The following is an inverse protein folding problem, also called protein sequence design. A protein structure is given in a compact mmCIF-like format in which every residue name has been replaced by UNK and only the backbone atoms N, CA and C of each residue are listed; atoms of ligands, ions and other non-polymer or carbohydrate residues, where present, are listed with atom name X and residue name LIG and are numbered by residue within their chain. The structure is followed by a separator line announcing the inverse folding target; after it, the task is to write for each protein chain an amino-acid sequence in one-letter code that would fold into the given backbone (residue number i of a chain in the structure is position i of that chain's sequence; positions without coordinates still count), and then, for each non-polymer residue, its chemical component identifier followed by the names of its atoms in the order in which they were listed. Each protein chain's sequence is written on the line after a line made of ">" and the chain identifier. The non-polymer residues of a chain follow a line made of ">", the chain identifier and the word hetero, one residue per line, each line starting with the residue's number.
data_IF_910386727180
#
_entry.id   IF_910386727180
#
_cell.length_a   1.000
_cell.length_b   1.000
_cell.length_c   1.000
_cell.angle_alpha   90.00
_cell.angle_beta   90.00
_cell.angle_gamma   90.00
#
_symmetry.space_group_name_H-M   'P 1'
#
loop_
_entity.id
_entity.type
_entity.pdbx_description
1 polymer ?
#
# COMPACT_ATOMS: atom_id res chain seq x y z
N UNK A 1 0.26 40.06 -24.09
CA UNK A 1 0.65 40.13 -25.89
C UNK A 1 -0.71 40.62 -26.23
N UNK A 2 -1.97 40.90 -25.77
CA UNK A 2 -2.56 41.06 -26.84
C UNK A 2 -2.62 42.34 -26.81
N UNK A 3 -2.34 43.02 -25.88
CA UNK A 3 -2.00 44.63 -26.06
C UNK A 3 -1.21 45.61 -26.98
N UNK A 4 -0.53 44.17 -27.18
CA UNK A 4 1.19 44.68 -27.89
C UNK A 4 0.76 44.56 -28.84
N UNK A 5 -0.39 43.68 -29.50
CA UNK A 5 -0.54 43.29 -30.88
C UNK A 5 -2.01 44.62 -31.54
N UNK A 6 -2.33 45.03 -30.32
CA UNK A 6 -3.29 46.22 -31.14
C UNK A 6 -2.69 47.06 -31.63
N UNK A 7 -1.19 47.43 -31.23
CA UNK A 7 -0.86 48.92 -31.61
C UNK A 7 0.00 48.23 -33.26
N UNK A 8 -0.12 46.98 -33.59
CA UNK A 8 0.49 46.10 -35.33
C UNK A 8 -1.15 46.25 -36.05
N UNK A 9 -0.97 47.17 -36.94
CA UNK A 9 -2.24 47.27 -38.18
C UNK A 9 -2.49 46.26 -38.99
N UNK A 10 -1.22 45.24 -38.94
CA UNK A 10 -1.30 44.03 -39.48
C UNK A 10 -1.75 42.39 -38.61
N UNK A 11 -2.65 42.68 -37.59
CA UNK A 11 -2.33 41.59 -36.72
C UNK A 11 -4.22 40.68 -35.99
N UNK A 12 -4.82 41.59 -37.26
CA UNK A 12 -6.00 41.58 -36.65
C UNK A 12 -6.40 39.69 -36.42
N UNK A 13 -6.35 38.98 -37.78
CA UNK A 13 -6.75 37.24 -37.15
C UNK A 13 -6.04 36.80 -36.26
N UNK A 14 -4.60 37.06 -36.47
CA UNK A 14 -3.61 36.54 -35.13
C UNK A 14 -4.49 36.98 -33.69
N UNK A 15 -4.72 37.80 -33.47
CA UNK A 15 -5.79 38.52 -32.06
C UNK A 15 -6.81 37.91 -31.92
N UNK A 16 -7.59 37.63 -33.20
CA UNK A 16 -9.00 36.70 -33.10
C UNK A 16 -8.71 35.13 -32.71
N UNK A 17 -7.21 34.80 -33.24
CA UNK A 17 -6.96 33.25 -32.91
C UNK A 17 -6.39 33.30 -31.91
N UNK A 18 -5.86 34.33 -30.81
CA UNK A 18 -5.16 33.96 -29.74
C UNK A 18 -6.45 34.50 -28.77
N UNK A 19 -7.47 35.08 -28.81
CA UNK A 19 -8.46 35.19 -27.67
C UNK A 19 -9.72 34.28 -28.22
N UNK A 20 -9.64 33.74 -29.75
CA UNK A 20 -10.34 32.05 -29.23
C UNK A 20 -10.34 30.91 -28.65
N UNK A 21 -8.63 31.29 -28.78
CA UNK A 21 -8.02 29.76 -28.27
C UNK A 21 -7.66 30.03 -26.21
N UNK A 22 -8.08 31.16 -26.07
CA UNK A 22 -8.60 31.88 -24.54
C UNK A 22 -9.45 31.55 -24.15
N UNK A 23 -10.19 32.44 -24.45
CA UNK A 23 -11.42 31.74 -24.39
C UNK A 23 -12.16 30.69 -24.24
N UNK A 24 -11.80 29.77 -25.32
CA UNK A 24 -12.07 28.51 -25.20
C UNK A 24 -11.69 27.22 -24.18
N UNK A 25 -10.37 28.06 -23.63
CA UNK A 25 -9.61 27.71 -22.84
C UNK A 25 -10.35 28.12 -21.34
N UNK A 26 -10.77 29.32 -21.00
CA UNK A 26 -11.57 29.56 -20.34
C UNK A 26 -13.11 29.28 -19.80
N UNK A 27 -13.57 28.72 -21.18
CA UNK A 27 -15.16 27.97 -21.11
C UNK A 27 -14.72 26.68 -20.83
N UNK A 28 -13.73 25.74 -21.06
CA UNK A 28 -13.54 24.30 -20.66
C UNK A 28 -13.20 24.46 -19.02
N UNK A 29 -12.58 25.26 -18.73
CA UNK A 29 -12.00 25.47 -17.08
C UNK A 29 -13.15 25.44 -16.14
N UNK A 30 -14.29 26.27 -16.98
CA UNK A 30 -15.30 27.38 -16.36
C UNK A 30 -17.19 25.81 -16.32
N UNK A 31 -16.58 25.11 -17.19
CA UNK A 31 -17.49 23.78 -17.25
C UNK A 31 -17.00 22.68 -16.40
N UNK A 32 -15.72 22.06 -16.22
CA UNK A 32 -15.25 22.34 -15.46
C UNK A 32 -15.47 22.23 -13.79
N UNK A 33 -15.33 23.10 -13.71
CA UNK A 33 -15.61 24.11 -12.41
C UNK A 33 -17.17 23.91 -11.80
N UNK A 34 -18.42 23.47 -12.93
CA UNK A 34 -19.58 23.34 -12.49
C UNK A 34 -19.86 21.59 -12.92
N UNK A 35 -19.34 21.34 -12.87
CA UNK A 35 -19.01 19.45 -12.66
C UNK A 35 -18.75 19.03 -11.48
N UNK A 36 -20.21 18.09 -10.93
CA UNK A 36 -19.46 17.75 -9.88
C UNK A 36 -18.72 16.24 -9.84
N UNK A 37 -17.68 16.99 -9.71
CA UNK A 37 -16.11 15.73 -9.46
C UNK A 37 -15.05 16.25 -8.73
N UNK A 38 -14.37 15.23 -8.18
CA UNK A 38 -13.17 15.75 -8.21
C UNK A 38 -12.16 16.27 -9.78
N UNK A 39 -11.56 17.53 -9.61
CA UNK A 39 -10.78 18.17 -10.65
C UNK A 39 -9.56 17.32 -10.54
N UNK A 40 -9.01 16.49 -11.28
CA UNK A 40 -7.77 16.37 -11.02
C UNK A 40 -7.08 16.90 -12.42
N UNK A 41 -5.67 17.24 -12.69
CA UNK A 41 -4.58 17.56 -13.23
C UNK A 41 -4.58 17.21 -14.62
N UNK A 42 -5.20 15.96 -14.67
CA UNK A 42 -5.48 15.35 -15.98
C UNK A 42 -6.55 15.93 -16.67
N UNK A 43 -8.02 16.29 -16.11
CA UNK A 43 -9.08 16.76 -16.60
C UNK A 43 -8.69 18.43 -17.04
N UNK A 44 -7.78 19.12 -16.28
CA UNK A 44 -7.61 20.11 -16.64
C UNK A 44 -6.26 20.18 -18.28
N UNK A 45 -5.97 19.33 -18.75
CA UNK A 45 -4.85 18.84 -19.64
C UNK A 45 -5.70 19.84 -20.75
N UNK A 46 -6.58 19.67 -21.37
CA UNK A 46 -7.05 20.26 -22.45
C UNK A 46 -6.91 21.86 -22.51
N UNK A 47 -7.52 22.52 -21.75
CA UNK A 47 -7.30 23.78 -21.21
C UNK A 47 -6.00 24.49 -21.28
N UNK A 48 -4.56 23.78 -20.27
CA UNK A 48 -3.26 24.00 -20.85
C UNK A 48 -2.89 24.01 -22.40
N UNK A 49 -3.36 22.83 -23.00
CA UNK A 49 -3.19 22.77 -24.37
C UNK A 49 -3.81 24.27 -25.09
N UNK A 50 -4.85 24.34 -24.83
CA UNK A 50 -5.66 25.75 -25.57
C UNK A 50 -4.55 26.88 -25.16
N UNK A 51 -4.35 27.13 -23.71
CA UNK A 51 -3.34 28.11 -23.41
C UNK A 51 -2.21 28.19 -23.88
N UNK A 52 -1.45 27.28 -24.17
CA UNK A 52 -0.01 27.09 -24.90
C UNK A 52 -0.25 27.05 -26.41
N UNK A 53 -1.39 26.88 -27.14
CA UNK A 53 -1.81 27.42 -28.46
C UNK A 53 -1.78 28.64 -28.20
N UNK A 54 -2.82 29.82 -27.56
CA UNK A 54 -2.99 30.86 -27.65
C UNK A 54 -1.40 31.57 -27.04
N UNK A 55 -0.98 31.04 -26.38
CA UNK A 55 0.32 31.58 -25.95
C UNK A 55 1.14 31.88 -27.35
N UNK A 56 1.37 30.67 -27.75
CA UNK A 56 2.64 30.32 -29.01
C UNK A 56 2.30 30.99 -30.02
N UNK A 57 0.74 31.51 -30.47
CA UNK A 57 0.31 32.30 -31.68
C UNK A 57 0.43 33.78 -31.46
N UNK A 58 0.77 34.21 -29.93
CA UNK A 58 0.74 35.55 -29.62
C UNK A 58 2.58 36.00 -29.54
N UNK A 59 3.46 34.58 -29.05
CA UNK A 59 4.60 34.95 -29.52
C UNK A 59 5.00 34.72 -31.13
N UNK A 60 4.36 33.77 -31.48
CA UNK A 60 5.13 33.92 -33.08
C UNK A 60 4.60 35.57 -33.67
N UNK A 61 3.85 35.77 -33.55
CA UNK A 61 3.31 37.24 -34.01
C UNK A 61 3.78 38.65 -33.76
N UNK A 62 4.60 38.46 -32.33
CA UNK A 62 5.10 39.74 -32.27
C UNK A 62 6.20 40.29 -33.01
N UNK A 63 6.79 40.85 -34.16
CA UNK A 63 7.64 41.87 -34.55
C UNK A 63 8.31 42.52 -33.88
N UNK A 64 9.46 42.61 -33.21
CA UNK A 64 10.24 43.53 -32.58
C UNK A 64 11.13 44.13 -33.55
N UNK A 65 11.08 45.04 -33.54
CA UNK A 65 11.91 46.16 -34.37
C UNK A 65 13.40 46.13 -33.37
N UNK A 66 13.26 46.59 -32.12
CA UNK A 66 14.17 46.53 -31.22
C UNK A 66 14.69 45.34 -30.43
N UNK A 67 16.35 45.74 -30.48
CA UNK A 67 17.45 44.51 -30.04
C UNK A 67 16.93 44.13 -28.66
N UNK A 68 16.83 44.98 -27.90
CA UNK A 68 16.43 44.89 -26.61
C UNK A 68 15.10 43.70 -26.01
N UNK A 69 14.32 44.16 -27.42
CA UNK A 69 12.96 43.09 -27.33
C UNK A 69 13.05 41.80 -27.79
N UNK A 70 14.19 41.56 -28.95
CA UNK A 70 14.95 40.43 -29.35
C UNK A 70 15.54 39.80 -28.34
N UNK A 71 16.59 40.52 -27.29
CA UNK A 71 17.24 39.64 -26.63
C UNK A 71 16.20 39.14 -25.32
N UNK A 72 15.15 40.06 -24.93
CA UNK A 72 14.38 39.35 -23.82
C UNK A 72 13.35 38.50 -24.32
N UNK A 73 13.43 38.36 -25.71
CA UNK A 73 12.35 36.95 -26.12
C UNK A 73 13.52 35.93 -26.42
N UNK A 74 14.62 35.95 -26.84
CA UNK A 74 15.47 34.77 -26.87
C UNK A 74 15.58 34.36 -25.10
N UNK A 75 15.97 34.65 -24.57
CA UNK A 75 16.12 34.83 -23.09
C UNK A 75 14.76 33.97 -22.25
N UNK A 76 14.19 34.59 -22.94
CA UNK A 76 12.59 34.24 -22.29
C UNK A 76 12.20 32.59 -22.73
N UNK A 77 12.93 32.38 -24.20
CA UNK A 77 12.51 31.32 -25.00
C UNK A 77 13.76 30.33 -24.44
N UNK A 78 14.63 30.52 -24.40
CA UNK A 78 15.60 29.95 -23.51
C UNK A 78 15.16 29.01 -22.00
N UNK A 79 14.93 29.68 -21.25
CA UNK A 79 14.30 29.57 -20.02
C UNK A 79 13.25 28.88 -20.16
N UNK A 80 12.21 28.84 -20.86
CA UNK A 80 11.05 28.27 -20.93
C UNK A 80 11.76 26.49 -21.62
N UNK A 81 12.71 26.61 -22.40
CA UNK A 81 13.23 25.57 -23.10
C UNK A 81 13.64 24.70 -22.00
N UNK A 82 14.82 25.25 -21.43
CA UNK A 82 15.67 24.36 -20.00
C UNK A 82 14.61 23.90 -18.68
N UNK A 83 13.40 25.06 -18.61
CA UNK A 83 12.08 24.26 -17.94
C UNK A 83 11.45 23.07 -18.31
N UNK A 84 11.20 23.18 -19.47
CA UNK A 84 10.81 22.17 -20.25
C UNK A 84 11.45 20.90 -20.33
N UNK A 85 12.76 21.06 -20.27
CA UNK A 85 13.42 20.21 -20.49
C UNK A 85 13.52 19.51 -19.09
N UNK A 86 13.78 20.10 -18.05
CA UNK A 86 14.02 19.92 -16.66
C UNK A 86 12.53 18.90 -16.18
N UNK A 87 11.78 19.30 -16.87
CA UNK A 87 10.98 19.10 -16.31
C UNK A 87 10.07 17.42 -17.19
N UNK A 88 10.63 17.64 -18.54
CA UNK A 88 10.35 16.33 -19.29
C UNK A 88 11.61 15.32 -18.76
N UNK A 89 12.46 15.39 -18.28
CA UNK A 89 13.56 14.58 -17.75
C UNK A 89 12.69 14.22 -16.22
N UNK A 90 12.44 15.48 -15.45
CA UNK A 90 11.77 14.44 -14.21
C UNK A 90 10.29 13.74 -14.34
N UNK A 91 9.51 14.01 -15.50
CA UNK A 91 8.24 13.48 -15.83
C UNK A 91 8.87 12.04 -16.25
N UNK A 92 9.58 12.10 -16.64
CA UNK A 92 10.39 10.37 -17.71
C UNK A 92 11.32 9.32 -16.56
N UNK A 93 12.05 10.02 -15.57
CA UNK A 93 12.16 9.79 -14.30
C UNK A 93 10.98 8.82 -13.49
N UNK A 94 9.79 9.78 -13.35
CA UNK A 94 9.13 9.61 -12.58
C UNK A 94 7.85 8.23 -13.01
N UNK A 95 7.80 8.46 -14.89
CA UNK A 95 7.19 7.59 -15.50
C UNK A 95 7.54 5.84 -15.42
N UNK A 96 8.98 6.02 -15.10
CA UNK A 96 9.81 4.68 -15.79
C UNK A 96 9.89 4.24 -13.93
N UNK A 97 9.88 4.91 -12.96
CA UNK A 97 10.25 4.11 -11.59
C UNK A 97 8.81 3.49 -11.18
N UNK A 98 7.87 4.49 -11.18
CA UNK A 98 6.47 3.93 -11.09
C UNK A 98 6.06 2.90 -12.00
N UNK A 99 6.42 2.98 -13.17
CA UNK A 99 5.85 1.75 -14.18
C UNK A 99 6.83 0.28 -13.57
N UNK A 100 8.04 0.63 -13.80
CA UNK A 100 8.88 -0.74 -12.69
C UNK A 100 8.25 -1.15 -11.70
N UNK A 101 8.13 -0.45 -10.87
CA UNK A 101 7.44 -1.00 -9.39
C UNK A 101 5.82 -1.28 -9.35
N UNK A 102 5.02 -0.55 -10.50
CA UNK A 102 3.97 -1.39 -10.86
C UNK A 102 4.19 -2.53 -11.60
N UNK A 103 5.15 -2.91 -12.57
CA UNK A 103 5.28 -4.29 -13.02
C UNK A 103 5.54 -5.62 -11.92
N UNK A 104 6.70 -4.97 -11.59
CA UNK A 104 7.01 -5.97 -10.21
C UNK A 104 6.31 -6.33 -9.56
N UNK A 105 4.92 -5.47 -8.76
CA UNK A 105 3.67 -5.55 -8.11
C UNK A 105 3.23 -6.76 -9.08
N UNK A 106 2.89 -6.60 -10.15
CA UNK A 106 1.30 -7.31 -11.07
C UNK A 106 2.21 -9.27 -11.47
N UNK A 107 3.79 -9.28 -11.52
CA UNK A 107 4.30 -10.12 -12.12
C UNK A 107 4.58 -11.21 -10.66
N UNK A 108 5.01 -10.36 -9.05
CA UNK A 108 4.70 -10.98 -8.01
C UNK A 108 3.10 -11.75 -8.07
N UNK A 109 1.97 -10.77 -7.99
CA UNK A 109 0.76 -11.17 -8.27
C UNK A 109 0.79 -12.54 -8.68
N UNK A 110 0.53 -12.05 -9.76
CA UNK A 110 0.70 -13.50 -10.89
C UNK A 110 1.39 -14.89 -10.69
N UNK A 111 2.26 -14.46 -9.89
CA UNK A 111 2.89 -15.74 -9.66
C UNK A 111 2.84 -16.30 -8.49
N UNK A 112 2.46 -15.45 -7.53
CA UNK A 112 1.73 -15.75 -5.97
C UNK A 112 -0.11 -16.58 -7.00
N UNK A 113 -0.87 -16.47 -7.39
CA UNK A 113 -2.19 -16.59 -7.74
C UNK A 113 -1.33 -17.89 -8.75
N UNK A 114 -0.69 -18.49 -9.44
CA UNK A 114 -0.36 -19.32 -10.34
C UNK A 114 0.85 -20.89 -9.70
N UNK A 115 0.91 -20.10 -8.23
CA UNK A 115 0.93 -20.90 -6.90
C UNK A 115 -0.65 -21.16 -6.25
N UNK A 116 -1.80 -20.44 -6.31
CA UNK A 116 -2.91 -20.72 -5.99
C UNK A 116 -3.04 -20.24 -4.59
N UNK A 117 -2.21 -19.58 -4.29
CA UNK A 117 -2.78 -18.15 -3.53
C UNK A 117 -3.74 -17.75 -3.32
N UNK A 118 -4.71 -17.39 -2.41
CA UNK A 118 -6.03 -17.09 -2.60
C UNK A 118 -6.24 -15.50 -1.90
N UNK A 119 -4.79 -15.30 -1.00
CA UNK A 119 -4.86 -14.28 -0.42
C UNK A 119 -3.48 -13.64 -0.54
N UNK A 120 -2.71 -12.29 -1.13
CA UNK A 120 -1.56 -11.59 -1.31
C UNK A 120 -1.21 -10.43 -0.27
N UNK A 121 0.10 -10.66 -0.26
CA UNK A 121 0.34 -9.09 0.34
C UNK A 121 1.19 -8.51 -0.38
N UNK A 122 0.83 -7.47 -0.84
CA UNK A 122 2.61 -7.06 -1.57
C UNK A 122 2.75 -5.49 -0.99
N UNK A 123 4.19 -4.87 -1.77
CA UNK A 123 4.57 -3.42 -1.25
C UNK A 123 3.90 -2.21 -1.41
N UNK A 124 4.01 -1.43 -0.63
CA UNK A 124 3.20 -0.18 -1.46
C UNK A 124 3.94 -0.13 -2.86
N UNK A 125 3.44 0.71 -3.83
CA UNK A 125 4.30 1.11 -4.78
C UNK A 125 5.75 2.64 -4.25
N UNK A 126 6.84 2.29 -4.73
CA UNK A 126 8.10 3.27 -4.31
C UNK A 126 8.71 3.29 -5.50
N UNK A 127 9.19 4.59 -5.51
CA UNK A 127 9.09 5.65 -4.99
C UNK A 127 7.32 6.38 -5.39
N UNK A 128 6.53 6.97 -4.40
CA UNK A 128 5.30 7.50 -4.60
C UNK A 128 5.38 8.47 -6.03
N UNK A 129 4.63 8.38 -7.01
CA UNK A 129 4.98 9.56 -8.09
C UNK A 129 4.61 10.93 -7.55
N UNK A 130 5.65 11.65 -7.88
CA UNK A 130 5.98 12.81 -7.46
C UNK A 130 5.41 13.93 -8.32
N UNK A 131 5.64 13.36 -9.80
CA UNK A 131 5.13 14.12 -10.91
C UNK A 131 3.65 13.88 -11.47
N UNK A 132 2.88 15.00 -12.21
CA UNK A 132 1.66 14.60 -12.78
C UNK A 132 1.58 13.58 -14.07
N UNK A 133 3.03 13.68 -14.49
CA UNK A 133 3.23 12.73 -15.77
C UNK A 133 2.99 10.92 -15.83
N UNK A 134 3.27 10.43 -14.15
CA UNK A 134 3.24 9.04 -14.15
C UNK A 134 1.63 9.08 -14.15
N UNK A 135 1.33 7.62 -14.43
CA UNK A 135 -0.38 7.14 -14.17
C UNK A 135 -0.84 7.24 -13.09
N UNK A 136 0.08 6.96 -12.25
CA UNK A 136 -0.30 6.83 -10.71
C UNK A 136 -0.51 8.21 -9.59
N UNK A 137 -0.13 9.08 -10.12
CA UNK A 137 -0.18 10.23 -9.71
C UNK A 137 -1.24 10.91 -9.02
N UNK A 138 -2.08 10.84 -7.53
CA UNK A 138 -2.68 11.15 -7.23
C UNK A 138 -3.93 10.04 -7.39
N UNK A 139 -3.27 8.90 -7.89
CA UNK A 139 -4.65 7.96 -7.68
C UNK A 139 -3.78 7.10 -6.22
N UNK A 140 -5.32 6.30 -5.63
CA UNK A 140 -5.41 5.91 -4.48
C UNK A 140 -4.72 4.54 -4.56
N UNK A 141 -3.51 4.16 -3.85
CA UNK A 141 -2.79 3.01 -4.18
C UNK A 141 -3.22 1.68 -3.17
N UNK A 142 -3.06 1.09 -3.13
CA UNK A 142 -3.87 -0.62 -2.00
C UNK A 142 -3.09 0.13 -0.78
N UNK A 143 -3.83 -0.37 -0.29
CA UNK A 143 -4.57 -0.26 0.98
C UNK A 143 -3.83 -1.41 2.19
N UNK A 144 -3.82 -1.36 3.36
CA UNK A 144 -3.23 -1.90 4.59
C UNK A 144 -4.57 -3.05 4.86
N UNK A 145 -5.52 -2.26 4.58
CA UNK A 145 -6.74 -2.74 4.89
C UNK A 145 -7.47 -2.97 3.75
N UNK A 146 -7.77 -4.78 3.91
CA UNK A 146 -8.18 -5.49 2.79
C UNK A 146 -9.58 -4.99 1.67
N UNK A 147 -10.44 -4.28 3.11
CA UNK A 147 -11.53 -3.84 2.48
C UNK A 147 -11.95 -2.58 1.47
N UNK A 148 -10.54 -2.24 2.07
CA UNK A 148 -10.93 -0.76 0.72
C UNK A 148 -11.17 -0.83 -0.63
N UNK A 149 -11.85 -0.22 -1.15
CA UNK A 149 -12.18 -0.03 -2.16
C UNK A 149 -11.45 -0.86 -3.52
N UNK A 150 -10.07 0.09 -3.43
CA UNK A 150 -9.29 -0.45 -4.22
C UNK A 150 -8.57 -1.70 -4.45
N UNK A 151 -8.43 -2.17 -3.21
CA UNK A 151 -7.96 -3.64 -2.57
C UNK A 151 -8.93 -4.61 -3.27
N UNK A 152 -10.10 -4.33 -2.93
CA UNK A 152 -11.13 -5.02 -3.42
C UNK A 152 -11.28 -5.10 -4.97
N UNK A 153 -11.39 -4.27 -5.71
CA UNK A 153 -11.51 -3.89 -7.00
C UNK A 153 -9.83 -4.94 -7.69
N UNK A 154 -9.15 -4.57 -7.42
CA UNK A 154 -7.80 -5.28 -7.42
C UNK A 154 -7.83 -6.91 -7.13
N UNK A 155 -8.51 -7.09 -5.84
CA UNK A 155 -8.35 -8.90 -5.48
C UNK A 155 -9.25 -9.31 -6.49
N UNK A 156 -10.74 -8.64 -7.08
CA UNK A 156 -11.46 -9.35 -7.81
C UNK A 156 -11.40 -10.26 -9.22
N UNK A 157 -10.14 -8.49 -9.61
CA UNK A 157 -9.71 -8.48 -10.82
C UNK A 157 -8.90 -10.06 -10.95
N UNK A 158 -7.85 -10.63 -9.88
CA UNK A 158 -6.67 -11.93 -9.68
C UNK A 158 -7.76 -12.81 -9.03
N UNK A 159 -8.44 -12.47 -8.74
CA UNK A 159 -9.56 -13.62 -8.24
C UNK A 159 -9.36 -14.11 -7.12
N UNK A 160 -8.43 -13.42 -6.39
CA UNK A 160 -8.27 -13.57 -4.99
C UNK A 160 -9.15 -13.36 -3.82
N UNK A 161 -9.12 -13.83 -2.58
CA UNK A 161 -10.03 -13.65 -1.45
C UNK A 161 -9.80 -12.10 -0.84
N UNK A 162 -8.82 -11.64 -1.29
CA UNK A 162 -8.15 -10.20 -0.27
C UNK A 162 -6.62 -9.86 -1.09
N UNK A 163 -6.35 -9.01 -1.04
CA UNK A 163 -5.06 -8.20 -1.07
C UNK A 163 -5.21 -6.83 -0.38
N UNK A 164 -3.79 -6.86 0.55
CA UNK A 164 -3.43 -5.58 0.85
C UNK A 164 -1.95 -5.14 0.71
N UNK A 165 -1.71 -4.28 0.75
CA UNK A 165 -0.13 -3.24 0.67
C UNK A 165 0.14 -3.26 2.25
N UNK A 166 1.51 -3.21 2.22
CA UNK A 166 2.57 -2.83 3.26
C UNK A 166 3.85 -2.20 2.73
N UNK A 167 4.44 -1.69 4.04
CA UNK A 167 5.53 -0.81 3.58
C UNK A 167 6.40 -2.00 2.96
N UNK A 168 7.73 -1.51 2.41
CA UNK A 168 8.26 -2.23 1.43
C UNK A 168 9.40 -2.94 2.29
N UNK A 169 9.89 -2.80 3.77
CA UNK A 169 10.20 -3.58 4.51
C UNK A 169 9.92 -4.03 5.48
N UNK A 170 8.49 -4.05 5.68
CA UNK A 170 7.52 -4.98 6.22
C UNK A 170 7.57 -6.29 5.30
N UNK A 171 6.94 -5.89 3.97
CA UNK A 171 7.09 -6.93 3.24
C UNK A 171 8.12 -7.62 2.53
N UNK A 172 9.76 -6.93 2.86
CA UNK A 172 10.63 -7.90 2.74
C UNK A 172 11.15 -8.74 3.73
N UNK A 173 10.88 -8.30 5.02
CA UNK A 173 10.81 -8.81 6.32
C UNK A 173 10.17 -10.39 6.34
N UNK A 174 9.09 -10.54 6.25
CA UNK A 174 7.53 -10.90 6.58
C UNK A 174 7.58 -12.21 5.07
N UNK A 175 6.46 -10.95 4.06
CA UNK A 175 5.92 -11.51 2.75
C UNK A 175 6.47 -11.86 1.91
N UNK A 176 7.73 -11.47 1.64
CA UNK A 176 8.15 -11.99 0.68
C UNK A 176 8.84 -13.31 1.00
N UNK A 177 8.85 -14.12 1.73
CA UNK A 177 9.63 -15.36 2.01
C UNK A 177 8.61 -16.46 2.22
N UNK A 178 7.27 -15.68 2.34
CA UNK A 178 5.65 -16.78 2.76
C UNK A 178 6.01 -18.08 1.77
N UNK A 179 5.83 -19.08 2.51
CA UNK A 179 6.40 -20.38 2.14
C UNK A 179 4.45 -20.88 1.30
N UNK A 180 4.34 -21.62 0.90
CA UNK A 180 3.32 -22.05 -0.59
C UNK A 180 2.27 -23.05 0.74
N UNK A 181 2.88 -23.53 1.82
CA UNK A 181 2.21 -24.34 2.77
C UNK A 181 1.47 -23.47 3.53
N UNK A 182 1.67 -22.30 4.14
CA UNK A 182 0.72 -20.87 4.80
C UNK A 182 -0.16 -20.47 3.74
N UNK A 183 0.04 -20.56 2.44
CA UNK A 183 -0.68 -19.43 1.73
C UNK A 183 -1.88 -20.25 1.31
N UNK A 184 -1.78 -21.82 1.46
CA UNK A 184 -3.29 -22.76 1.13
C UNK A 184 -4.00 -23.03 2.45
N UNK A 185 -3.23 -22.57 3.55
CA UNK A 185 -4.62 -22.75 4.21
C UNK A 185 -5.69 -21.95 4.27
N UNK A 186 -7.02 -22.36 4.46
CA UNK A 186 -8.27 -21.69 4.11
C UNK A 186 -8.92 -21.44 5.53
N UNK A 187 -8.38 -22.15 6.71
CA UNK A 187 -8.84 -21.64 7.98
C UNK A 187 -7.78 -21.74 8.82
N UNK A 188 -8.29 -21.59 10.61
CA UNK A 188 -7.02 -21.17 11.43
C UNK A 188 -6.28 -22.82 11.88
N UNK A 189 -7.71 -23.83 11.61
CA UNK A 189 -7.16 -25.17 11.81
C UNK A 189 -6.18 -26.24 10.88
N UNK A 190 -6.07 -25.71 10.00
CA UNK A 190 -4.87 -26.28 8.82
C UNK A 190 -3.87 -25.37 9.08
N UNK A 191 -3.85 -24.62 9.25
CA UNK A 191 -2.85 -23.47 9.76
C UNK A 191 -2.29 -23.93 11.37
N UNK A 192 -2.67 -23.97 12.20
CA UNK A 192 -2.22 -24.94 13.33
C UNK A 192 -1.86 -26.07 13.11
N UNK A 193 -1.98 -26.88 12.25
CA UNK A 193 -1.47 -27.99 11.54
C UNK A 193 0.03 -27.89 10.94
N UNK A 194 -0.18 -26.64 10.25
CA UNK A 194 1.29 -26.51 9.58
C UNK A 194 2.26 -26.07 10.28
N UNK A 195 1.81 -25.10 11.46
CA UNK A 195 2.91 -24.34 11.89
C UNK A 195 3.36 -25.23 13.14
N UNK A 196 3.17 -26.91 12.95
CA UNK A 196 3.46 -27.93 14.10
C UNK A 196 4.27 -28.50 13.61
N UNK A 197 4.76 -28.35 12.40
CA UNK A 197 6.03 -29.08 11.96
C UNK A 197 7.69 -28.62 12.00
N UNK A 198 8.16 -29.64 12.44
CA UNK A 198 9.57 -29.46 13.08
C UNK A 198 10.23 -27.92 11.58
N UNK A 199 11.16 -27.56 12.61
CA UNK A 199 11.78 -26.81 11.95
C UNK A 199 11.33 -24.85 11.65
N UNK A 200 9.89 -24.93 12.14
CA UNK A 200 9.22 -23.92 12.87
C UNK A 200 8.91 -23.04 14.27
N UNK A 201 9.22 -22.09 14.42
CA UNK A 201 8.68 -21.76 15.72
C UNK A 201 7.36 -20.28 15.03
N UNK A 202 6.27 -20.82 16.01
CA UNK A 202 5.33 -20.03 15.91
C UNK A 202 4.83 -19.26 17.26
N UNK A 203 4.83 -17.59 16.87
CA UNK A 203 4.23 -16.77 18.07
C UNK A 203 2.99 -16.49 17.98
N UNK A 204 1.96 -17.25 19.10
CA UNK A 204 0.64 -16.59 18.91
C UNK A 204 0.70 -15.02 20.40
N UNK A 205 -0.17 -14.42 19.69
CA UNK A 205 -0.87 -13.19 20.52
C UNK A 205 -1.92 -13.00 20.23
N UNK A 206 -3.32 -12.83 21.57
CA UNK A 206 -4.45 -12.09 20.68
C UNK A 206 -4.24 -10.68 21.40
N UNK A 207 -5.34 -10.27 20.41
CA UNK A 207 -5.66 -8.58 20.51
C UNK A 207 -7.39 -8.94 20.79
N UNK A 208 -7.38 -8.05 21.54
CA UNK A 208 -9.11 -7.64 21.76
C UNK A 208 -9.95 -9.26 22.10
N UNK A 209 -10.41 -10.56 20.99
CA UNK A 209 -11.01 -11.36 21.82
C UNK A 209 -10.23 -12.31 20.64
N UNK A 210 -9.60 -13.67 20.79
CA UNK A 210 -9.05 -14.84 20.07
C UNK A 210 -10.17 -15.96 20.37
N UNK A 211 -11.46 -15.85 20.92
CA UNK A 211 -11.49 -17.39 21.66
C UNK A 211 -13.36 -17.79 21.11
N UNK A 212 -13.89 -16.97 20.65
CA UNK A 212 -15.28 -17.30 20.19
C UNK A 212 -15.36 -18.20 19.46
N UNK A 213 -14.69 -18.05 18.45
CA UNK A 213 -14.62 -19.07 17.04
C UNK A 213 -13.47 -20.25 17.30
N UNK A 214 -13.12 -20.54 18.62
CA UNK A 214 -12.31 -21.43 18.70
C UNK A 214 -12.94 -22.57 18.84
N UNK A 215 -12.94 -23.96 18.07
CA UNK A 215 -13.31 -25.01 17.76
C UNK A 215 -12.79 -25.95 18.58
N UNK A 216 -13.93 -27.13 19.12
CA UNK A 216 -13.03 -28.43 19.87
C UNK A 216 -11.91 -29.19 18.89
N UNK A 217 -11.73 -28.99 17.92
CA UNK A 217 -10.70 -29.51 16.93
C UNK A 217 -9.45 -28.35 17.33
N UNK A 218 -9.30 -27.08 17.23
CA UNK A 218 -8.37 -26.29 17.38
C UNK A 218 -7.62 -26.74 18.56
N UNK A 219 -8.33 -26.45 19.57
CA UNK A 219 -8.54 -26.58 21.19
C UNK A 219 -7.74 -28.21 21.43
N UNK A 220 -8.43 -29.24 20.75
CA UNK A 220 -7.17 -30.93 20.50
C UNK A 220 -5.99 -30.47 20.09
N UNK A 221 -5.47 -29.84 19.00
CA UNK A 221 -4.52 -29.61 18.61
C UNK A 221 -3.73 -28.97 19.04
N UNK A 222 -3.81 -27.33 20.10
CA UNK A 222 -2.74 -26.49 20.93
C UNK A 222 -2.90 -27.40 22.28
N UNK A 223 -3.78 -28.23 22.60
CA UNK A 223 -3.77 -29.23 23.56
C UNK A 223 -2.51 -30.49 23.13
N UNK A 224 -2.30 -30.84 21.76
CA UNK A 224 -1.21 -31.76 21.18
C UNK A 224 0.22 -31.19 21.29
N UNK A 225 0.44 -29.74 21.61
CA UNK A 225 1.27 -29.08 21.53
C UNK A 225 1.50 -28.80 23.13
N UNK A 226 0.80 -29.34 23.86
CA UNK A 226 1.63 -28.72 24.93
C UNK A 226 0.64 -27.36 26.06
N UNK A 227 0.02 -27.04 24.58
CA UNK A 227 -1.05 -25.89 25.50
C UNK A 227 -2.27 -26.83 26.25
N UNK A 228 -2.27 -26.31 27.62
CA UNK A 228 -3.37 -26.43 28.36
C UNK A 228 -4.25 -25.52 28.89
N UNK A 229 -3.95 -24.29 28.19
CA UNK A 229 -4.98 -23.07 29.06
C UNK A 229 -4.99 -22.79 27.77
N UNK A 230 -6.35 -22.62 27.11
CA UNK A 230 -6.55 -21.64 25.87
C UNK A 230 -7.54 -20.73 25.84
N UNK A 231 -7.68 -19.32 25.62
CA UNK A 231 -8.17 -18.15 25.66
C UNK A 231 -9.62 -18.46 25.93
N UNK A 232 -10.45 -17.88 26.94
CA UNK A 232 -11.66 -17.98 26.82
C UNK A 232 -11.81 -16.14 26.68
N UNK A 233 -13.56 -15.93 26.75
CA UNK A 233 -14.02 -14.67 26.00
C UNK A 233 -12.92 -13.83 26.68
N UNK A 234 -13.04 -12.62 25.70
CA UNK A 234 -11.84 -11.37 25.75
C UNK A 234 -10.71 -11.55 26.56
N UNK A 235 -9.91 -12.35 27.20
CA UNK A 235 -8.85 -12.80 27.79
C UNK A 235 -7.70 -12.85 27.07
N UNK A 236 -6.30 -12.55 27.59
CA UNK A 236 -4.91 -12.22 26.84
C UNK A 236 -4.71 -13.81 26.97
N UNK A 237 -3.83 -13.88 25.92
CA UNK A 237 -3.21 -15.05 25.36
C UNK A 237 -1.97 -15.15 25.14
N UNK A 238 -0.99 -15.58 25.12
CA UNK A 238 0.45 -15.81 24.82
C UNK A 238 0.86 -17.16 24.68
N UNK A 239 0.82 -17.53 23.68
CA UNK A 239 2.04 -19.08 23.27
C UNK A 239 3.04 -19.12 22.62
N UNK A 240 4.00 -19.38 22.57
CA UNK A 240 5.52 -20.14 21.59
C UNK A 240 5.42 -21.48 21.52
N UNK A 241 5.74 -22.03 20.15
CA UNK A 241 5.12 -23.29 19.43
C UNK A 241 6.47 -23.25 18.81
N UNK A 242 7.27 -23.97 19.65
CA UNK A 242 8.54 -24.81 18.92
C UNK A 242 8.75 -26.00 18.33
N UNK A 243 8.83 -26.01 17.28
CA UNK A 243 9.05 -28.09 16.64
C UNK A 243 7.73 -28.66 17.13
N UNK A 244 6.81 -27.73 16.87
CA UNK A 244 5.40 -28.12 17.26
C UNK A 244 4.88 -28.39 18.89
N UNK A 245 5.68 -27.95 19.51
CA UNK A 245 5.63 -28.35 21.07
C UNK A 245 5.86 -27.07 21.84
N UNK A 246 5.05 -26.58 22.85
CA UNK A 246 5.10 -25.27 23.18
C UNK A 246 6.20 -25.39 24.39
N UNK A 247 7.00 -24.18 23.85
CA UNK A 247 7.94 -23.74 24.83
C UNK A 247 7.13 -22.45 26.12
N UNK A 248 6.49 -21.99 25.51
CA UNK A 248 5.87 -21.06 26.40
C UNK A 248 4.18 -20.83 26.52
N UNK A 249 3.29 -20.75 27.36
CA UNK A 249 2.14 -20.39 27.26
C UNK A 249 0.84 -19.96 27.91
N UNK A 250 0.56 -18.93 28.24
CA UNK A 250 -0.44 -18.32 29.22
C UNK A 250 -1.60 -18.34 28.49
N UNK A 251 -2.92 -17.97 29.46
CA UNK A 251 -4.14 -17.70 29.24
C UNK A 251 -4.78 -16.95 30.65
N UNK A 252 -5.39 -15.31 30.49
CA UNK A 252 -5.73 -15.03 31.74
C UNK A 252 -6.43 -13.96 31.46
N UNK A 253 -6.94 -12.88 32.46
CA UNK A 253 -7.12 -11.97 31.97
C UNK A 253 -6.49 -10.45 32.45
N UNK A 254 -4.84 -10.68 32.89
CA UNK A 254 -4.23 -9.59 32.99
C UNK A 254 -3.93 -9.58 31.73
N UNK A 255 -2.89 -8.26 31.69
CA UNK A 255 -1.72 -8.27 30.57
C UNK A 255 -0.56 -9.41 30.60
N UNK A 256 -0.60 -9.99 29.81
CA UNK A 256 0.46 -10.78 29.39
C UNK A 256 1.94 -10.49 28.66
N UNK A 257 3.10 -10.56 29.07
CA UNK A 257 4.41 -10.39 28.71
C UNK A 257 5.37 -11.42 28.20
N UNK A 258 6.24 -12.07 27.37
CA UNK A 258 7.41 -13.11 27.28
C UNK A 258 8.12 -12.59 26.48
N UNK A 259 9.04 -12.94 26.74
CA UNK A 259 10.58 -12.74 26.16
C UNK A 259 11.36 -14.13 25.56
N UNK A 260 12.07 -14.49 24.64
CA UNK A 260 12.43 -15.39 24.19
C UNK A 260 13.63 -14.63 22.98
N UNK A 261 14.68 -16.01 22.95
CA UNK A 261 15.72 -15.68 22.04
C UNK A 261 15.81 -17.46 21.24
N UNK A 262 15.17 -17.33 19.61
CA UNK A 262 15.26 -18.25 18.76
C UNK A 262 15.92 -17.94 17.68
N UNK A 263 17.23 -18.47 17.46
CA UNK A 263 18.36 -18.26 16.65
C UNK A 263 18.89 -16.98 16.21
N UNK A 264 19.53 -16.63 17.54
CA UNK A 264 20.08 -14.97 17.87
C UNK A 264 19.11 -14.28 17.10
N UNK A 265 18.16 -14.78 17.55
CA UNK A 265 16.75 -13.33 17.16
C UNK A 265 16.12 -13.09 18.29
N UNK A 266 15.72 -12.07 19.02
CA UNK A 266 15.43 -11.43 20.24
C UNK A 266 13.27 -11.42 19.86
N UNK A 267 12.33 -12.46 20.66
CA UNK A 267 11.43 -11.58 20.58
C UNK A 267 10.43 -11.42 21.73
N UNK A 268 9.97 -10.29 21.45
CA UNK A 268 9.14 -10.11 22.63
C UNK A 268 7.59 -9.67 22.31
N UNK A 269 6.64 -11.04 22.69
CA UNK A 269 5.57 -10.98 22.82
C UNK A 269 4.58 -9.96 24.14
N UNK A 270 3.67 -9.49 23.64
CA UNK A 270 2.58 -9.20 24.29
C UNK A 270 1.24 -8.92 23.74
N UNK A 271 0.01 -9.46 25.12
CA UNK A 271 -1.04 -9.83 24.89
C UNK A 271 -1.67 -9.31 26.29
N UNK A 272 -2.87 -8.29 25.27
CA UNK A 272 -3.62 -7.56 26.35
C UNK A 272 -5.40 -7.92 25.76
N UNK A 273 -5.87 -8.47 26.00
CA UNK A 273 -7.89 -9.18 26.02
C UNK A 273 -8.82 -7.69 26.55
N UNK A 274 -9.67 -7.32 26.25
CA UNK A 274 -10.32 -6.87 26.81
C UNK A 274 -11.36 -7.03 27.92
N UNK A 275 -10.92 -8.22 28.59
CA UNK A 275 -11.80 -8.71 29.77
C UNK A 275 -12.10 -7.55 30.94
N UNK A 276 -10.74 -6.70 31.08
CA UNK A 276 -11.00 -6.10 32.47
C UNK A 276 -10.69 -4.61 31.78
N UNK A 277 -10.85 -4.41 30.43
CA UNK A 277 -10.04 -3.05 30.06
C UNK A 277 -10.37 -2.19 28.80
N UNK A 278 -10.71 -1.19 28.56
CA UNK A 278 -11.25 -0.65 27.33
C UNK A 278 -9.89 -0.84 26.23
N UNK A 279 -9.01 -0.62 26.53
CA UNK A 279 -7.88 -0.83 25.61
C UNK A 279 -7.20 -2.33 25.32
N UNK A 280 -7.25 -2.32 24.15
CA UNK A 280 -6.95 -4.04 24.07
C UNK A 280 -5.11 -3.68 23.38
N UNK A 281 -4.59 -4.43 23.92
CA UNK A 281 -3.00 -4.31 23.10
C UNK A 281 -2.42 -5.71 22.70
N UNK A 282 -1.62 -5.78 21.76
CA UNK A 282 -1.54 -6.92 20.78
C UNK A 282 0.20 -6.52 20.31
N UNK A 283 1.45 -6.90 20.89
CA UNK A 283 2.62 -6.82 20.32
C UNK A 283 3.26 -7.85 19.94
N UNK A 284 3.62 -8.21 18.96
CA UNK A 284 5.08 -9.60 18.63
C UNK A 284 6.08 -8.76 17.83
N UNK A 285 7.30 -8.17 18.67
CA UNK A 285 8.19 -8.00 17.90
C UNK A 285 9.50 -9.05 17.83
N UNK A 286 10.82 -9.08 16.93
CA UNK A 286 11.57 -9.64 16.73
C UNK A 286 12.60 -8.12 16.47
N UNK A 287 13.74 -8.67 17.03
CA UNK A 287 14.94 -7.53 17.05
C UNK A 287 14.32 -6.00 17.55
N UNK A 288 13.22 -6.05 18.45
CA UNK A 288 12.38 -4.49 18.22
C UNK A 288 11.10 -4.06 16.98
N UNK A 289 11.47 -4.83 16.25
CA UNK A 289 10.92 -4.18 15.04
C UNK A 289 9.24 -4.88 15.11
N UNK A 290 8.02 -4.09 14.96
CA UNK A 290 6.61 -4.78 15.47
C UNK A 290 6.68 -5.34 13.96
N UNK A 291 5.85 -6.95 14.55
CA UNK A 291 5.16 -7.78 13.16
C UNK A 291 3.70 -7.98 13.18
N UNK A 292 3.13 -7.31 14.06
CA UNK A 292 1.86 -7.51 14.29
C UNK A 292 0.99 -6.72 13.07
N UNK A 293 -0.47 -6.88 12.97
CA UNK A 293 -1.35 -5.67 12.69
C UNK A 293 -1.98 -5.27 13.44
N UNK A 294 -3.04 -4.08 13.05
CA UNK A 294 -3.62 -3.80 14.24
C UNK A 294 -4.90 -4.10 14.19
N UNK A 295 -5.31 -5.37 13.79
CA UNK A 295 -6.22 -6.24 13.35
C UNK A 295 -6.67 -6.79 14.41
N UNK A 296 -7.76 -6.46 15.49
CA UNK A 296 -8.51 -7.74 16.60
C UNK A 296 -8.25 -8.91 15.94
N UNK A 297 -7.94 -9.53 17.02
CA UNK A 297 -8.09 -11.15 16.38
C UNK A 297 -6.96 -11.86 17.54
N UNK A 298 -6.42 -13.53 16.69
CA UNK A 298 -5.28 -13.72 17.20
C UNK A 298 -3.90 -13.83 15.72
N UNK A 299 -3.06 -12.74 16.64
CA UNK A 299 -2.14 -12.84 15.83
C UNK A 299 -0.69 -14.39 15.76
N UNK A 300 -0.93 -14.47 14.63
CA UNK A 300 0.36 -15.70 14.19
C UNK A 300 1.50 -15.65 13.54
N UNK A 301 2.91 -15.55 14.18
CA UNK A 301 3.86 -15.02 13.51
C UNK A 301 4.34 -16.41 13.42
N UNK A 302 4.95 -16.90 12.12
CA UNK A 302 5.79 -18.06 11.90
C UNK A 302 7.10 -17.07 11.35
N UNK A 303 8.40 -18.55 12.11
CA UNK A 303 9.72 -18.12 12.02
C UNK A 303 10.20 -19.78 11.19
N UNK A 304 10.96 -19.78 9.81
CA UNK A 304 11.42 -21.05 9.72
C UNK A 304 12.89 -20.95 10.22
N UNK A 305 13.43 -21.96 11.31
CA UNK A 305 15.09 -21.94 11.85
C UNK A 305 15.56 -22.29 11.06
N UNK A 306 14.98 -23.35 9.98
CA UNK A 306 16.15 -23.63 8.93
C UNK A 306 16.69 -22.81 7.70
N UNK A 307 15.67 -21.59 7.63
CA UNK A 307 16.37 -20.66 6.53
C UNK A 307 16.38 -19.41 7.51
N UNK A 308 16.64 -19.12 8.77
CA UNK A 308 16.34 -17.96 9.65
C UNK A 308 15.96 -16.76 9.46
N UNK A 309 14.59 -17.13 8.77
CA UNK A 309 13.93 -15.81 8.21
C UNK A 309 12.00 -16.07 8.56
N UNK A 310 11.30 -15.03 8.75
CA UNK A 310 9.88 -15.27 8.88
C UNK A 310 9.42 -15.67 7.28
N UNK A 311 8.60 -16.84 7.59
CA UNK A 311 7.60 -16.86 6.63
C UNK A 311 5.94 -16.51 6.80
N UNK A 312 5.72 -16.46 7.64
CA UNK A 312 4.19 -15.46 7.86
C UNK A 312 3.88 -14.92 8.81
N UNK A 313 2.51 -14.18 8.33
CA UNK A 313 2.15 -13.54 9.46
C UNK A 313 0.89 -12.91 9.45
N UNK A 314 -0.04 -13.91 10.36
CA UNK A 314 -1.49 -13.39 9.95
C UNK A 314 -2.66 -13.27 11.18
N UNK A 315 -3.32 -12.98 11.25
CA UNK A 315 -4.45 -12.42 12.11
C UNK A 315 -5.60 -13.33 11.78
N UNK A 316 -6.31 -14.35 12.67
CA UNK A 316 -7.55 -14.78 12.70
C UNK A 316 -8.34 -13.60 12.95
N UNK A 317 -9.64 -13.32 12.73
CA UNK A 317 -10.92 -12.95 13.49
C UNK A 317 -11.59 -13.97 13.97
N UNK A 318 -10.78 -14.40 15.34
CA UNK A 318 -11.69 -15.50 15.87
C UNK A 318 -12.86 -15.34 16.66
N UNK A 319 -12.91 -13.97 16.77
CA UNK A 319 -14.26 -13.21 17.10
C UNK A 319 -15.38 -12.87 16.46
N UNK A 320 -15.28 -12.80 14.95
CA UNK A 320 -16.44 -12.37 14.53
C UNK A 320 -16.74 -13.86 13.25
N UNK A 321 -15.62 -13.90 13.08
CA UNK A 321 -15.51 -15.56 11.84
C UNK A 321 -14.42 -16.08 12.25
N UNK A 322 -13.85 -17.10 11.11
CA UNK A 322 -13.23 -17.76 11.36
C UNK A 322 -12.25 -17.37 10.18
N UNK A 323 -12.11 -16.29 9.51
CA UNK A 323 -11.68 -15.78 8.57
C UNK A 323 -10.01 -15.28 9.15
N UNK A 324 -9.24 -15.15 8.05
CA UNK A 324 -7.44 -14.74 8.08
C UNK A 324 -7.51 -13.62 7.61
N UNK A 325 -6.42 -12.76 8.20
CA UNK A 325 -5.79 -11.25 7.31
C UNK A 325 -4.26 -11.95 7.24
N UNK A 326 -4.12 -11.94 5.92
CA UNK A 326 -2.64 -11.67 5.93
C UNK A 326 -1.51 -10.64 5.76
#
# INVERSE_FOLDING_TARGET
>A
FIILHIYQKKAKERIYSEILFGLAAFACEYALILSPGRQTDRVTFGVTILLVIACSIGLAGTAYDRKELHFARSAGMTVLLLFTFYQGVNGAYDVVTSYKSATDRVNYVETQVAKGAKQVVVPYITPEPATKYSAQYMLCDLSEFPTFWTNRVFAEHYKLDSVKAVKQERFDLIYKNTERRFTKCSDFTEYLRAIRKKGYTAFLSVHDDGSRFLNRTDKKILKKCGISKTPTFRQSFLAVIDDGKALYSNAGTEKLSYNCTIDDKQFSLLSQGKYNTVDADCSIKMNNQELTSPAGGMHVIVYNKKKHCLVDSVTFTLWRDRNFIR
#
